data_IF_725592443703
#
_entry.id   IF_725592443703
#
_cell.length_a   1.000
_cell.length_b   1.000
_cell.length_c   1.000
_cell.angle_alpha   90.00
_cell.angle_beta   90.00
_cell.angle_gamma   90.00
#
_symmetry.space_group_name_H-M   'P 1'
#
loop_
_entity.id
_entity.type
_entity.pdbx_description
1 polymer ?
#
# COMPACT_ATOMS: atom_id res chain seq x y z
N UNK A 1 79.62 -18.23 -33.19
CA UNK A 1 78.54 -18.57 -31.90
C UNK A 1 77.63 -17.39 -31.81
N UNK A 2 76.27 -17.65 -32.32
CA UNK A 2 75.25 -17.48 -32.40
C UNK A 2 74.11 -17.74 -31.21
N UNK A 3 74.07 -16.95 -29.91
CA UNK A 3 72.96 -17.02 -29.13
C UNK A 3 71.79 -16.95 -29.76
N UNK A 4 70.59 -17.46 -29.53
CA UNK A 4 69.18 -17.51 -30.09
C UNK A 4 68.64 -17.29 -28.43
N UNK A 5 67.96 -16.23 -28.50
CA UNK A 5 67.31 -15.92 -27.32
C UNK A 5 65.66 -16.18 -27.88
N UNK A 6 64.87 -17.36 -27.38
CA UNK A 6 63.58 -17.62 -27.36
C UNK A 6 63.07 -16.76 -26.25
N UNK A 7 61.90 -15.60 -26.82
CA UNK A 7 61.20 -15.06 -25.77
C UNK A 7 59.69 -15.70 -25.61
N UNK A 8 59.19 -16.08 -24.98
CA UNK A 8 58.25 -16.72 -24.31
C UNK A 8 57.22 -15.76 -24.04
N UNK A 9 56.30 -15.31 -25.26
CA UNK A 9 54.78 -14.70 -24.79
C UNK A 9 53.99 -15.39 -23.78
N UNK A 10 53.91 -15.33 -22.79
CA UNK A 10 52.79 -15.78 -21.91
C UNK A 10 51.72 -15.13 -22.14
N UNK A 11 50.44 -15.95 -22.56
CA UNK A 11 49.05 -15.25 -22.48
C UNK A 11 48.78 -15.42 -21.31
N UNK A 12 48.41 -14.01 -20.63
CA UNK A 12 47.91 -14.08 -18.89
C UNK A 12 46.06 -13.73 -19.45
N UNK A 13 45.63 -14.94 -19.59
CA UNK A 13 43.74 -15.30 -19.23
C UNK A 13 43.00 -14.51 -18.55
N UNK A 14 42.35 -13.30 -19.37
CA UNK A 14 41.30 -12.51 -18.63
C UNK A 14 40.44 -13.42 -18.02
N UNK A 15 39.92 -14.23 -16.51
CA UNK A 15 39.06 -14.77 -16.73
C UNK A 15 37.94 -13.52 -16.43
N UNK A 16 37.04 -13.59 -17.27
CA UNK A 16 35.97 -12.95 -17.36
C UNK A 16 34.84 -13.36 -16.35
N UNK A 17 34.74 -12.62 -15.22
CA UNK A 17 33.94 -12.90 -13.98
C UNK A 17 32.41 -13.11 -14.77
N UNK A 18 31.50 -13.96 -14.78
CA UNK A 18 30.13 -13.91 -15.62
C UNK A 18 29.36 -13.82 -14.36
N UNK A 19 28.77 -12.54 -14.25
CA UNK A 19 27.89 -12.09 -13.18
C UNK A 19 26.93 -12.48 -13.50
N UNK A 20 26.09 -13.83 -12.68
CA UNK A 20 25.07 -14.56 -13.44
C UNK A 20 24.20 -13.16 -12.55
N UNK A 21 22.67 -13.14 -12.95
CA UNK A 21 21.80 -12.54 -12.91
C UNK A 21 21.10 -13.22 -11.64
N UNK A 22 21.05 -12.92 -10.41
CA UNK A 22 20.71 -13.18 -9.42
C UNK A 22 18.77 -13.12 -9.77
N UNK A 23 18.47 -14.08 -10.19
CA UNK A 23 16.88 -14.30 -10.04
C UNK A 23 16.44 -13.59 -8.72
N UNK A 24 15.42 -12.93 -8.93
CA UNK A 24 14.62 -11.93 -7.66
C UNK A 24 13.98 -13.07 -7.44
N UNK A 25 14.00 -13.51 -5.56
CA UNK A 25 13.47 -14.39 -5.22
C UNK A 25 12.18 -14.46 -5.59
N UNK A 26 10.58 -15.43 -5.83
CA UNK A 26 9.43 -14.89 -5.64
C UNK A 26 9.33 -14.46 -4.52
N UNK A 27 8.84 -13.62 -3.92
CA UNK A 27 8.12 -13.03 -2.68
C UNK A 27 9.22 -11.80 -2.29
N UNK A 28 9.84 -11.04 -2.77
CA UNK A 28 10.75 -9.74 -2.66
C UNK A 28 10.15 -8.26 -2.71
N UNK A 29 8.60 -8.37 -2.89
CA UNK A 29 8.00 -7.51 -2.99
C UNK A 29 7.70 -6.77 -1.53
N UNK A 30 7.29 -5.29 -1.36
CA UNK A 30 6.67 -4.81 -0.50
C UNK A 30 5.79 -5.55 -0.25
N UNK A 31 5.22 -5.56 1.39
CA UNK A 31 3.81 -6.62 2.54
C UNK A 31 3.47 -4.93 2.71
N UNK A 32 2.32 -5.03 3.00
CA UNK A 32 1.43 -4.34 3.13
C UNK A 32 0.54 -4.75 4.27
N UNK A 33 0.35 -3.44 5.10
CA UNK A 33 -0.74 -3.77 6.44
C UNK A 33 -2.01 -2.24 5.98
N UNK A 34 -3.48 -2.87 6.39
CA UNK A 34 -4.30 -1.76 6.51
C UNK A 34 -4.92 -2.27 7.57
N UNK A 35 -4.98 -1.16 8.52
CA UNK A 35 -5.59 -1.59 9.82
C UNK A 35 -6.84 -0.71 10.25
N UNK A 36 -8.12 -0.81 10.64
CA UNK A 36 -9.12 -0.19 10.58
C UNK A 36 -10.19 -0.19 12.21
N UNK A 37 -10.26 0.69 12.71
CA UNK A 37 -10.44 0.63 13.62
C UNK A 37 -11.75 1.89 14.25
N UNK A 38 -12.49 1.88 15.30
CA UNK A 38 -13.34 2.70 15.13
C UNK A 38 -13.21 3.22 16.67
N UNK A 39 -13.15 4.64 17.10
CA UNK A 39 -13.37 4.79 18.71
C UNK A 39 -14.31 5.89 19.67
N UNK A 40 -14.70 5.18 20.61
CA UNK A 40 -15.92 5.59 21.56
C UNK A 40 -16.21 6.98 21.05
N UNK A 41 -17.24 7.55 20.94
CA UNK A 41 -17.54 9.42 20.96
C UNK A 41 -16.86 9.94 21.23
N UNK A 42 -16.41 9.67 23.17
CA UNK A 42 -15.86 10.84 23.76
C UNK A 42 -14.16 10.61 23.03
N UNK A 43 -13.50 9.94 22.98
CA UNK A 43 -12.21 9.65 22.73
C UNK A 43 -11.74 9.74 21.93
N UNK A 44 -12.51 10.66 20.04
CA UNK A 44 -11.94 10.59 19.48
C UNK A 44 -11.02 11.59 19.05
N UNK A 45 -10.77 12.38 19.65
CA UNK A 45 -9.61 13.55 19.86
C UNK A 45 -8.50 12.86 20.53
N UNK A 46 -8.63 11.97 21.33
CA UNK A 46 -7.39 11.09 21.91
C UNK A 46 -6.91 10.09 21.33
N UNK A 47 -7.92 9.48 20.72
CA UNK A 47 -7.66 8.27 19.89
C UNK A 47 -7.03 9.27 18.28
N UNK A 48 -7.30 10.30 17.78
CA UNK A 48 -6.84 10.69 16.91
C UNK A 48 -5.22 11.18 17.00
N UNK A 49 -4.95 12.40 18.62
CA UNK A 49 -3.66 12.59 18.95
C UNK A 49 -2.80 11.19 19.13
N UNK A 50 -3.47 9.98 19.57
CA UNK A 50 -2.82 8.73 20.09
C UNK A 50 -2.14 8.35 18.49
N UNK A 51 -3.04 8.46 17.91
CA UNK A 51 -2.64 7.17 15.82
C UNK A 51 -1.36 8.41 15.72
N UNK A 52 -1.26 9.89 15.11
CA UNK A 52 -0.70 10.81 14.43
C UNK A 52 0.59 10.57 15.44
N UNK A 53 0.93 10.04 17.01
CA UNK A 53 2.13 9.95 17.18
C UNK A 53 2.69 9.01 16.99
N UNK A 54 1.81 7.46 17.31
CA UNK A 54 2.25 6.65 16.28
C UNK A 54 3.02 6.03 14.76
N UNK A 55 2.13 7.02 14.21
CA UNK A 55 2.61 6.82 12.89
C UNK A 55 3.50 7.73 12.48
N UNK A 56 4.22 9.26 13.23
CA UNK A 56 5.38 9.54 12.99
C UNK A 56 6.60 8.44 13.86
N UNK A 57 6.11 7.96 14.65
CA UNK A 57 7.12 6.66 15.24
C UNK A 57 7.47 5.86 13.86
N UNK A 58 6.47 5.43 13.52
CA UNK A 58 6.39 4.07 12.81
C UNK A 58 6.89 4.29 11.18
N UNK A 59 7.07 5.67 11.11
CA UNK A 59 7.37 6.07 9.01
C UNK A 59 8.96 5.94 9.31
N UNK A 60 10.10 6.17 10.53
CA UNK A 60 11.14 5.85 10.85
C UNK A 60 11.94 4.57 11.12
N UNK A 61 10.58 3.62 11.44
CA UNK A 61 11.09 2.31 11.76
C UNK A 61 12.43 1.45 10.43
N UNK A 62 13.21 0.62 11.01
CA UNK A 62 14.00 0.05 9.80
C UNK A 62 12.88 -0.85 8.90
N UNK A 63 12.82 -0.81 8.10
CA UNK A 63 12.20 -1.44 7.14
C UNK A 63 10.93 -1.10 6.65
N UNK A 64 10.35 0.40 6.89
CA UNK A 64 9.74 0.48 6.87
C UNK A 64 9.30 1.55 5.25
N UNK A 65 8.70 1.16 4.29
CA UNK A 65 8.53 2.05 3.07
C UNK A 65 7.40 2.62 3.03
N UNK A 66 6.43 3.15 3.95
CA UNK A 66 5.44 3.90 4.08
C UNK A 66 4.44 3.27 5.44
N UNK A 67 4.13 4.67 6.30
CA UNK A 67 3.14 4.59 7.27
C UNK A 67 2.49 5.85 6.94
N UNK A 68 1.14 5.41 7.05
CA UNK A 68 0.01 6.76 6.90
C UNK A 68 -0.71 6.09 7.56
N UNK A 69 -1.67 7.56 8.07
CA UNK A 69 -2.48 6.95 9.01
C UNK A 69 -3.45 7.97 8.75
N UNK A 70 -5.20 7.31 9.11
CA UNK A 70 -6.11 8.55 8.48
C UNK A 70 -7.76 8.10 9.75
N UNK A 71 -8.47 9.94 9.69
CA UNK A 71 -9.18 9.55 10.02
C UNK A 71 -10.11 9.92 8.70
N UNK A 72 -11.87 9.01 9.23
CA UNK A 72 -12.85 9.12 8.04
C UNK A 72 -13.40 10.64 8.27
N UNK A 73 -13.60 10.93 7.12
CA UNK A 73 -14.43 12.26 6.46
C UNK A 73 -16.21 12.12 7.48
N UNK A 74 -16.68 11.79 6.58
CA UNK A 74 -18.04 11.59 7.13
C UNK A 74 -17.89 10.65 7.83
N UNK A 75 -17.61 10.01 8.90
CA UNK A 75 -17.38 9.27 10.33
C UNK A 75 -16.28 9.52 11.08
N UNK A 76 -16.13 10.31 11.69
CA UNK A 76 -14.50 11.19 12.39
C UNK A 76 -14.07 10.10 13.87
N UNK A 77 -15.21 9.31 13.95
CA UNK A 77 -14.76 7.90 14.67
C UNK A 77 -13.67 7.02 14.38
N UNK A 78 -13.82 6.86 12.82
CA UNK A 78 -13.00 5.93 11.94
C UNK A 78 -12.01 6.02 11.53
N UNK A 79 -10.99 5.01 11.71
CA UNK A 79 -9.77 5.14 11.44
C UNK A 79 -8.92 4.27 11.03
N UNK A 80 -8.18 4.38 9.73
CA UNK A 80 -7.33 3.88 8.72
C UNK A 80 -5.33 4.12 9.30
N UNK A 81 -5.26 2.58 9.34
CA UNK A 81 -3.55 3.33 9.02
C UNK A 81 -2.92 2.10 7.82
N UNK A 82 -2.59 3.04 6.88
CA UNK A 82 -1.83 2.07 5.68
C UNK A 82 -0.71 1.54 6.06
N UNK A 83 0.15 0.49 6.38
CA UNK A 83 1.51 0.30 6.67
C UNK A 83 2.69 -0.75 4.80
N UNK A 84 3.13 0.32 4.48
CA UNK A 84 4.06 -0.25 3.72
C UNK A 84 5.21 -0.64 3.97
N UNK A 85 5.98 -1.89 4.22
CA UNK A 85 7.57 -2.41 4.70
C UNK A 85 8.38 -3.12 3.71
N UNK A 86 9.52 -2.89 3.31
CA UNK A 86 10.27 -3.66 2.60
C UNK A 86 10.47 -4.98 2.44
N UNK A 87 10.40 -5.58 2.90
CA UNK A 87 10.14 -6.85 3.24
C UNK A 87 8.96 -7.89 4.46
N UNK A 88 9.14 -9.24 4.34
CA UNK A 88 8.06 -10.00 5.04
C UNK A 88 8.45 -9.58 6.74
N UNK A 89 9.82 -9.80 6.95
CA UNK A 89 10.19 -10.12 8.39
C UNK A 89 9.92 -8.68 9.13
N UNK A 90 9.38 -7.57 8.28
CA UNK A 90 9.66 -6.36 8.76
C UNK A 90 8.29 -5.87 9.91
N UNK A 91 6.93 -6.38 9.22
CA UNK A 91 5.94 -6.38 9.76
C UNK A 91 6.04 -7.06 11.12
N UNK A 92 6.56 -8.16 11.38
CA UNK A 92 6.84 -8.85 12.57
C UNK A 92 7.73 -8.58 13.40
N UNK A 93 8.85 -7.77 12.97
CA UNK A 93 9.61 -6.60 14.11
C UNK A 93 8.62 -5.72 14.68
N UNK A 94 7.68 -5.13 13.71
CA UNK A 94 7.15 -3.51 13.66
C UNK A 94 6.07 -4.60 15.10
N UNK A 95 5.19 -5.14 14.93
CA UNK A 95 4.31 -5.85 15.70
C UNK A 95 4.72 -6.24 17.23
N UNK A 96 5.81 -6.41 17.01
CA UNK A 96 6.73 -6.72 18.51
C UNK A 96 7.09 -5.88 19.40
N UNK A 97 7.94 -4.46 18.60
CA UNK A 97 7.73 -3.44 19.14
C UNK A 97 7.43 -2.99 20.34
N UNK A 98 8.09 -2.60 21.23
CA UNK A 98 7.51 -2.00 22.63
C UNK A 98 6.36 -0.95 22.22
N UNK A 99 6.62 -0.06 21.31
CA UNK A 99 6.03 1.05 20.97
C UNK A 99 5.05 0.50 20.21
N UNK A 100 5.23 -0.15 19.60
CA UNK A 100 3.33 -1.39 18.76
C UNK A 100 2.60 -1.47 19.81
N UNK A 101 3.11 -2.35 21.06
CA UNK A 101 2.14 -2.98 21.92
C UNK A 101 1.93 -1.82 22.90
N UNK A 102 2.73 -0.88 23.25
CA UNK A 102 2.29 0.56 23.82
C UNK A 102 1.24 1.54 23.45
N UNK A 103 1.16 1.51 22.15
CA UNK A 103 0.43 2.25 21.23
C UNK A 103 -0.96 1.27 21.52
N UNK A 104 -1.05 -0.06 21.04
CA UNK A 104 -2.24 -0.75 21.37
C UNK A 104 -3.11 -0.92 22.34
N UNK A 105 -2.14 -1.25 23.45
CA UNK A 105 -2.77 -1.04 25.05
C UNK A 105 -3.23 0.23 25.13
N UNK A 106 -2.49 1.38 25.09
CA UNK A 106 -3.28 2.32 25.16
C UNK A 106 -4.77 2.90 24.50
N UNK A 107 -4.61 2.37 23.02
CA UNK A 107 -6.07 2.70 22.40
C UNK A 107 -7.10 1.47 22.76
N UNK A 108 -7.04 0.24 23.03
CA UNK A 108 -8.07 -0.73 23.22
C UNK A 108 -8.56 -0.37 24.03
N UNK A 109 -8.88 0.19 25.16
CA UNK A 109 -9.88 1.05 26.33
C UNK A 109 -10.99 1.72 25.20
N UNK A 110 -10.46 2.72 24.69
CA UNK A 110 -10.83 3.68 23.76
C UNK A 110 -11.46 3.19 22.94
N UNK A 111 -12.02 2.05 22.40
CA UNK A 111 -12.40 1.80 20.69
C UNK A 111 -13.50 0.89 21.06
N UNK A 112 -14.26 1.40 20.04
CA UNK A 112 -15.81 0.33 20.21
C UNK A 112 -15.52 -1.10 19.99
N UNK A 113 -14.56 -1.70 19.33
CA UNK A 113 -14.36 -3.02 19.14
C UNK A 113 -13.05 -3.49 18.62
N UNK A 114 -12.44 -4.09 18.45
CA UNK A 114 -11.19 -4.85 18.30
C UNK A 114 -10.08 -3.96 16.66
N UNK A 115 -9.00 -4.05 17.45
CA UNK A 115 -8.65 -3.62 15.57
C UNK A 115 -8.37 -4.63 14.52
N UNK A 116 -9.18 -4.48 13.43
CA UNK A 116 -9.32 -5.15 12.33
C UNK A 116 -8.03 -4.99 11.23
N UNK A 117 -6.88 -6.02 11.28
CA UNK A 117 -5.81 -6.08 10.44
C UNK A 117 -5.77 -6.46 9.50
N UNK A 118 -5.76 -5.92 8.42
CA UNK A 118 -5.68 -6.95 6.90
C UNK A 118 -4.27 -6.89 6.00
N UNK A 119 -3.84 -8.22 6.43
CA UNK A 119 -2.42 -8.08 5.74
C UNK A 119 -2.78 -8.39 3.92
N UNK A 120 -1.58 -7.70 2.94
CA UNK A 120 -1.80 -7.26 1.95
C UNK A 120 -0.40 -7.53 0.97
N UNK A 121 -0.41 -7.82 -0.30
CA UNK A 121 0.64 -7.51 -1.09
C UNK A 121 0.08 -6.65 -2.34
N UNK A 122 1.27 -6.02 -2.76
CA UNK A 122 1.12 -4.73 -3.85
C UNK A 122 1.22 -5.80 -5.14
N UNK A 123 -0.26 -5.17 -5.83
CA UNK A 123 -0.47 -5.77 -6.59
C UNK A 123 -0.29 -4.95 -8.07
N UNK A 124 -1.09 -3.53 -8.15
CA UNK A 124 -0.33 -2.64 -9.22
C UNK A 124 -0.25 -1.33 -7.88
N UNK A 125 1.34 -1.41 -7.69
CA UNK A 125 1.79 0.09 -7.34
C UNK A 125 2.64 0.75 -7.72
N UNK A 126 2.63 2.20 -7.12
CA UNK A 126 4.03 3.06 -8.04
C UNK A 126 4.39 3.55 -7.04
N UNK A 127 5.42 4.91 -7.28
CA UNK A 127 5.99 5.46 -6.34
C UNK A 127 4.83 6.81 -6.84
N UNK A 128 4.56 7.04 -5.17
CA UNK A 128 3.48 8.51 -5.05
C UNK A 128 4.17 10.06 -6.24
N UNK A 129 3.30 10.45 -6.40
CA UNK A 129 3.68 11.28 -7.31
C UNK A 129 3.30 12.59 -7.05
N UNK A 130 3.36 12.66 -5.72
CA UNK A 130 3.38 14.11 -4.55
C UNK A 130 3.25 13.70 -3.34
N UNK A 131 2.96 14.82 -2.42
CA UNK A 131 2.71 14.43 -0.68
C UNK A 131 1.37 15.51 -1.07
N UNK A 132 0.64 15.06 -0.15
CA UNK A 132 -0.74 15.65 0.21
C UNK A 132 -0.11 16.78 1.36
N UNK A 133 -1.13 18.18 0.80
CA UNK A 133 -1.35 18.99 1.81
C UNK A 133 -2.84 18.84 2.83
N UNK A 134 -2.95 20.06 3.28
CA UNK A 134 -4.35 19.63 4.23
C UNK A 134 -5.25 20.14 3.69
N UNK A 135 -5.61 19.55 2.43
CA UNK A 135 -6.69 19.45 1.46
C UNK A 135 -6.79 18.54 0.95
N UNK A 136 -5.72 17.49 0.74
CA UNK A 136 -5.65 16.36 0.75
C UNK A 136 -6.53 14.88 0.61
N UNK A 137 -7.44 14.70 -0.31
CA UNK A 137 -8.85 13.07 -0.25
C UNK A 137 -7.50 12.32 0.06
N UNK A 138 -8.03 11.19 1.11
CA UNK A 138 -7.60 9.87 0.90
C UNK A 138 -8.28 8.91 0.70
N UNK A 139 -8.48 7.98 -0.05
CA UNK A 139 -9.56 7.08 -0.37
C UNK A 139 -9.17 5.47 -0.63
N UNK A 140 -10.04 5.04 0.54
CA UNK A 140 -9.61 3.11 0.64
C UNK A 140 -11.35 3.04 0.33
N UNK A 141 -10.76 1.80 -1.49
CA UNK A 141 -11.52 1.33 -1.58
C UNK A 141 -11.65 -0.50 -0.97
N UNK A 142 -12.76 -0.75 -0.53
CA UNK A 142 -12.60 -2.50 -0.89
C UNK A 142 -13.45 -2.76 -2.27
N UNK A 143 -12.88 -3.76 -2.87
CA UNK A 143 -13.55 -4.36 -3.61
C UNK A 143 -13.47 -5.64 -3.74
N UNK A 144 -14.76 -6.25 -3.62
CA UNK A 144 -14.82 -7.90 -2.98
C UNK A 144 -15.26 -8.70 -3.99
N UNK A 145 -14.76 -9.33 -5.11
CA UNK A 145 -15.57 -10.26 -6.20
C UNK A 145 -16.15 -11.57 -5.75
N UNK A 146 -16.56 -12.13 -7.19
CA UNK A 146 -16.66 -13.20 -6.68
C UNK A 146 -15.43 -14.05 -7.11
N UNK A 147 -15.09 -15.10 -6.26
CA UNK A 147 -14.17 -15.91 -7.09
C UNK A 147 -13.59 -16.23 -8.37
N UNK A 148 -14.70 -16.72 -9.67
CA UNK A 148 -14.63 -16.92 -10.64
C UNK A 148 -14.11 -15.30 -11.74
N UNK A 149 -14.82 -14.27 -10.74
CA UNK A 149 -14.62 -13.02 -11.40
C UNK A 149 -12.89 -12.42 -11.03
N UNK A 150 -11.99 -12.71 -10.25
CA UNK A 150 -10.83 -12.59 -9.74
C UNK A 150 -10.11 -11.55 -10.88
N UNK A 151 -9.72 -13.16 -12.02
CA UNK A 151 -8.40 -12.30 -12.56
C UNK A 151 -9.10 -11.05 -13.69
N UNK A 152 -10.33 -11.19 -14.03
CA UNK A 152 -11.07 -10.07 -14.66
C UNK A 152 -10.49 -8.97 -14.01
N UNK A 153 -11.40 -8.75 -12.24
CA UNK A 153 -10.98 -7.41 -11.99
C UNK A 153 -9.80 -7.15 -11.49
N UNK A 154 -8.80 -8.66 -11.67
CA UNK A 154 -7.33 -7.39 -11.00
C UNK A 154 -6.80 -7.01 -12.74
N UNK A 155 -7.41 -7.82 -13.84
CA UNK A 155 -6.97 -6.82 -14.81
C UNK A 155 -7.52 -5.74 -15.19
N UNK A 156 -9.08 -5.50 -14.83
CA UNK A 156 -9.60 -3.90 -14.57
C UNK A 156 -8.89 -2.91 -13.37
N UNK A 157 -8.78 -3.55 -12.78
CA UNK A 157 -8.03 -2.73 -11.45
C UNK A 157 -6.78 -2.27 -11.86
N UNK A 158 -5.77 -3.10 -12.45
CA UNK A 158 -4.45 -2.74 -13.43
C UNK A 158 -4.79 -1.34 -13.98
N UNK A 159 -5.83 -1.58 -15.61
CA UNK A 159 -5.59 -0.18 -16.19
C UNK A 159 -6.21 0.59 -15.43
N UNK A 160 -7.40 0.44 -14.43
CA UNK A 160 -8.12 1.99 -13.31
C UNK A 160 -6.66 2.55 -13.04
N UNK A 161 -5.78 1.87 -12.30
CA UNK A 161 -4.79 2.22 -11.15
C UNK A 161 -4.08 3.21 -12.50
N UNK A 162 -3.50 2.59 -13.87
CA UNK A 162 -2.83 3.22 -14.99
C UNK A 162 -3.26 4.60 -15.51
N UNK A 163 -4.39 4.46 -15.35
CA UNK A 163 -5.52 5.99 -15.73
C UNK A 163 -5.73 6.73 -14.65
N UNK A 164 -5.66 6.22 -13.59
CA UNK A 164 -6.08 6.85 -12.13
C UNK A 164 -4.60 7.70 -12.08
N UNK A 165 -3.56 7.04 -12.08
CA UNK A 165 -1.76 8.08 -11.94
C UNK A 165 -1.78 9.11 -12.63
N UNK A 166 -2.77 9.05 -13.98
CA UNK A 166 -2.51 10.35 -14.95
C UNK A 166 -3.54 11.52 -14.74
N UNK A 167 -4.64 11.27 -13.84
CA UNK A 167 -5.55 12.26 -13.49
C UNK A 167 -4.65 13.56 -13.33
N UNK A 168 -5.05 14.59 -13.29
CA UNK A 168 -5.06 15.42 -12.79
C UNK A 168 -5.00 15.79 -11.38
N UNK A 169 -3.68 16.00 -10.50
CA UNK A 169 -4.32 15.78 -9.22
C UNK A 169 -3.98 14.99 -7.99
N UNK A 170 -3.58 13.75 -9.15
CA UNK A 170 -3.68 12.05 -8.47
C UNK A 170 -2.63 12.43 -7.81
N UNK A 171 -1.95 11.59 -6.53
CA UNK A 171 -0.89 12.13 -5.93
C UNK A 171 -0.33 10.49 -5.47
N UNK A 172 -1.24 9.42 -5.31
CA UNK A 172 -0.87 8.13 -5.22
C UNK A 172 -2.50 7.25 -5.88
N UNK A 173 -2.11 5.65 -6.32
CA UNK A 173 -3.30 4.85 -6.92
C UNK A 173 -2.71 4.11 -6.53
N UNK A 174 -2.97 2.65 -6.07
CA UNK A 174 -2.23 1.74 -5.75
C UNK A 174 -3.74 0.79 -5.55
N UNK A 175 -2.92 -0.43 -6.06
CA UNK A 175 -3.88 -1.81 -6.04
C UNK A 175 -3.56 -2.82 -4.68
N UNK A 176 -3.71 -3.29 -3.89
CA UNK A 176 -3.54 -4.63 -3.25
C UNK A 176 -4.37 -5.74 -3.15
N UNK A 177 -3.89 -6.55 -2.92
CA UNK A 177 -4.10 -7.67 -3.12
C UNK A 177 -4.19 -8.09 -1.35
N UNK A 178 -5.05 -9.06 -0.93
CA UNK A 178 -5.11 -9.39 0.74
C UNK A 178 -4.57 -10.74 0.57
N UNK A 179 -4.21 -11.32 1.40
CA UNK A 179 -2.96 -12.21 1.67
C UNK A 179 -2.79 -13.27 3.15
N UNK A 180 -3.32 -14.50 3.53
CA UNK A 180 -3.83 -15.37 2.59
C UNK A 180 -5.35 -15.04 2.75
N UNK A 181 -5.86 -15.66 1.07
CA UNK A 181 -7.30 -15.60 0.71
C UNK A 181 -6.96 -15.66 -0.56
N UNK A 182 -8.54 -15.99 -1.40
CA UNK A 182 -8.69 -16.46 -2.50
C UNK A 182 -8.18 -15.63 -3.50
N UNK A 183 -7.64 -14.73 -3.40
CA UNK A 183 -7.13 -13.74 -4.84
C UNK A 183 -8.72 -12.61 -5.23
N UNK A 184 -9.40 -12.44 -4.51
CA UNK A 184 -11.15 -11.84 -4.25
C UNK A 184 -11.01 -10.80 -3.71
N UNK A 185 -10.23 -10.45 -3.03
CA UNK A 185 -10.23 -9.24 -2.02
C UNK A 185 -9.27 -8.35 -2.67
N UNK A 186 -9.19 -7.52 -2.99
CA UNK A 186 -8.72 -6.01 -3.07
C UNK A 186 -9.35 -4.98 -2.65
N UNK A 187 -8.05 -4.03 -1.96
CA UNK A 187 -8.04 -2.73 -1.70
C UNK A 187 -7.10 -1.57 -2.56
N UNK A 188 -8.17 -0.78 -2.97
CA UNK A 188 -7.42 0.58 -3.52
C UNK A 188 -7.15 1.42 -2.82
N UNK A 189 -6.04 2.05 -2.77
CA UNK A 189 -5.39 3.12 -1.91
C UNK A 189 -5.18 4.56 -3.12
N UNK A 190 -5.63 5.64 -2.65
CA UNK A 190 -5.85 6.62 -3.45
C UNK A 190 -5.68 7.81 -2.54
N UNK A 191 -4.86 9.00 -3.13
CA UNK A 191 -4.87 10.17 -3.01
C UNK A 191 -4.34 11.09 -3.76
N UNK A 192 -5.20 12.20 -3.16
CA UNK A 192 -5.52 13.07 -4.42
C UNK A 192 -5.31 14.53 -4.36
N UNK A 193 -4.73 15.43 -4.43
CA UNK A 193 -4.51 17.07 -4.47
C UNK A 193 -5.64 17.63 -3.53
N UNK A 194 -6.80 17.92 -3.44
CA UNK A 194 -8.12 18.02 -3.04
C UNK A 194 -9.23 17.34 -3.48
N UNK A 195 -10.24 17.82 -3.12
CA UNK A 195 -11.90 16.94 -3.37
C UNK A 195 -11.96 17.52 -4.73
N UNK A 196 -11.77 18.68 -5.28
CA UNK A 196 -12.23 18.95 -6.39
C UNK A 196 -11.65 17.51 -8.03
N UNK A 197 -9.98 17.58 -7.56
CA UNK A 197 -9.27 16.35 -8.13
C UNK A 197 -10.14 14.99 -7.90
N UNK A 198 -10.28 14.82 -6.66
CA UNK A 198 -10.97 13.52 -6.86
C UNK A 198 -12.45 13.63 -7.18
N UNK A 199 -13.30 14.71 -7.11
CA UNK A 199 -14.74 14.63 -7.73
C UNK A 199 -14.21 13.98 -9.39
N UNK A 200 -13.14 15.09 -10.02
CA UNK A 200 -12.91 14.73 -11.16
C UNK A 200 -12.78 13.70 -11.92
N UNK A 201 -12.05 12.59 -10.90
CA UNK A 201 -11.83 11.13 -11.42
C UNK A 201 -12.52 10.60 -11.25
N UNK A 202 -14.29 10.69 -10.57
CA UNK A 202 -14.91 9.60 -10.37
C UNK A 202 -15.81 10.10 -11.72
N UNK A 203 -15.87 10.82 -12.67
CA UNK A 203 -16.60 11.51 -13.54
C UNK A 203 -15.48 11.35 -14.76
N UNK A 204 -14.16 10.31 -14.67
CA UNK A 204 -13.49 10.15 -15.94
C UNK A 204 -13.91 8.92 -16.51
N UNK A 205 -13.62 8.82 -17.99
CA UNK A 205 -14.60 7.37 -18.62
C UNK A 205 -13.97 6.15 -18.03
N UNK A 206 -12.07 6.54 -17.55
CA UNK A 206 -11.63 5.17 -16.95
C UNK A 206 -12.52 4.41 -15.81
N UNK A 207 -13.22 5.59 -14.64
CA UNK A 207 -13.73 5.20 -14.01
C UNK A 207 -14.92 4.65 -13.82
N UNK A 208 -15.83 5.05 -15.26
CA UNK A 208 -17.25 4.82 -15.44
C UNK A 208 -17.02 3.37 -15.90
N UNK A 209 -15.95 3.41 -16.99
CA UNK A 209 -16.22 2.06 -17.56
C UNK A 209 -15.70 1.11 -16.96
N UNK A 210 -14.81 1.16 -15.84
CA UNK A 210 -14.14 0.28 -14.97
C UNK A 210 -15.50 0.01 -13.50
N UNK A 211 -16.35 0.88 -13.50
CA UNK A 211 -17.48 0.41 -12.29
C UNK A 211 -18.40 -0.06 -13.39
N UNK A 212 -18.48 -0.19 -14.12
CA UNK A 212 -19.88 -0.50 -15.45
C UNK A 212 -19.62 -2.11 -15.69
N UNK A 213 -18.13 -2.48 -15.55
CA UNK A 213 -17.47 -4.05 -16.05
C UNK A 213 -17.17 -4.69 -14.55
N UNK A 214 -17.12 -3.73 -13.72
CA UNK A 214 -16.87 -4.63 -12.41
C UNK A 214 -18.38 -5.14 -11.70
N UNK A 215 -19.50 -4.17 -11.55
CA UNK A 215 -20.84 -4.79 -11.31
C UNK A 215 -21.16 -6.05 -11.25
N UNK A 216 -21.14 -6.28 -12.45
CA UNK A 216 -21.34 -8.23 -12.89
C UNK A 216 -20.75 -9.46 -12.09
N UNK A 217 -19.79 -8.75 -11.30
CA UNK A 217 -18.29 -9.47 -10.36
C UNK A 217 -18.41 -8.74 -9.25
N UNK A 218 -19.25 -8.04 -8.71
CA UNK A 218 -19.01 -8.12 -7.15
C UNK A 218 -19.75 -9.26 -6.64
N UNK A 219 -18.67 -9.46 -5.53
CA UNK A 219 -19.68 -10.19 -4.20
C UNK A 219 -19.85 -9.55 -3.20
N UNK A 220 -19.78 -8.55 -3.22
CA UNK A 220 -20.07 -7.35 -1.82
C UNK A 220 -20.14 -6.01 -2.60
N UNK A 221 -20.65 -5.24 -1.59
CA UNK A 221 -21.11 -3.95 -2.18
C UNK A 221 -19.42 -2.96 -2.63
N UNK A 222 -19.72 -1.91 -3.19
CA UNK A 222 -18.34 -1.37 -3.89
C UNK A 222 -18.45 -0.40 -2.53
N UNK A 223 -17.17 -0.66 -1.42
CA UNK A 223 -17.85 0.45 -0.47
C UNK A 223 -16.07 1.19 -0.16
N UNK A 224 -16.65 2.45 -0.64
CA UNK A 224 -15.46 3.85 -0.99
C UNK A 224 -15.33 4.44 0.50
N UNK A 225 -14.41 4.84 0.97
CA UNK A 225 -14.15 5.41 2.13
C UNK A 225 -13.54 6.69 1.97
N UNK A 226 -13.83 7.91 2.29
CA UNK A 226 -13.00 9.20 2.06
C UNK A 226 -12.35 9.99 3.30
N UNK A 227 -11.29 10.14 3.47
CA UNK A 227 -10.41 10.32 5.15
C UNK A 227 -9.45 11.34 4.36
N UNK A 228 -9.42 11.91 5.59
CA UNK A 228 -7.83 13.15 5.72
C UNK A 228 -6.81 12.29 6.55
N UNK A 229 -5.88 12.81 6.23
CA UNK A 229 -4.52 12.17 6.42
C UNK A 229 -4.32 12.87 8.27
N UNK A 230 -3.52 12.30 9.26
CA UNK A 230 -2.88 12.20 10.51
C UNK A 230 -1.73 12.87 10.73
#
# INVERSE_FOLDING_TARGET
>A
MRILFLMTIGIVGMAVASIRPVAAAPNSGPVYAVTYFEAAAPDIAKVAADVRQFAAASRNEVGSAGFAAFQEIPRPSRFAIVEAWQDKAAPGAHNAAAATLAFRDKVRPLLVGPLEVRTLTGFSTAAPNGQGDQDAVDVLTFVDVFPPGKDRTAALLTQLAEAGRKVPGNLQFDVLLRVPGGGNHFIVVEGWRDRQAYNASLTAASTRDFRQQLTPLEGALYDERLYRAL
#
